data_IF_727057253429
#
_entry.id   IF_727057253429
#
_cell.length_a   1.000
_cell.length_b   1.000
_cell.length_c   1.000
_cell.angle_alpha   90.00
_cell.angle_beta   90.00
_cell.angle_gamma   90.00
#
_symmetry.space_group_name_H-M   'P 1'
#
loop_
_entity.id
_entity.type
_entity.pdbx_description
1 polymer ?
#
# COMPACT_ATOMS: atom_id res chain seq x y z
N UNK A 1 7.27 31.97 1.35
CA UNK A 1 6.07 30.94 1.58
C UNK A 1 6.60 29.95 2.96
N UNK A 2 5.73 29.94 3.61
CA UNK A 2 6.18 28.78 4.65
C UNK A 2 6.29 27.59 4.36
N UNK A 3 7.37 27.00 4.63
CA UNK A 3 7.64 25.35 3.87
C UNK A 3 6.39 24.32 3.70
N UNK A 4 5.39 24.28 4.75
CA UNK A 4 3.92 23.91 4.43
C UNK A 4 3.14 24.08 3.98
N UNK A 5 2.61 25.01 3.51
CA UNK A 5 2.11 25.99 2.91
C UNK A 5 2.56 25.58 1.05
N UNK A 6 3.54 25.25 0.82
CA UNK A 6 3.98 24.64 -0.49
C UNK A 6 3.74 23.34 -0.57
N UNK A 7 3.91 22.44 0.31
CA UNK A 7 3.64 21.07 0.22
C UNK A 7 2.31 21.05 0.56
N UNK A 8 1.54 21.79 1.31
CA UNK A 8 -0.05 21.55 0.72
C UNK A 8 -0.71 21.68 -0.31
N UNK A 9 -0.16 22.93 -1.07
CA UNK A 9 -0.41 23.27 -2.38
C UNK A 9 0.27 22.05 -3.21
N UNK A 10 1.14 21.38 -2.84
CA UNK A 10 1.45 19.87 -3.60
C UNK A 10 0.73 19.18 -3.48
N UNK A 11 0.15 18.68 -2.28
CA UNK A 11 -0.84 17.51 -1.92
C UNK A 11 -2.17 17.72 -2.47
N UNK A 12 -2.76 19.31 -2.21
CA UNK A 12 -4.00 19.61 -2.99
C UNK A 12 -3.84 19.35 -4.45
N UNK A 13 -2.76 19.81 -5.16
CA UNK A 13 -2.84 19.24 -6.58
C UNK A 13 -2.96 18.13 -7.52
N UNK A 14 -2.29 17.07 -6.39
CA UNK A 14 -1.50 15.71 -6.63
C UNK A 14 -3.59 14.97 -6.21
N UNK A 15 -3.76 15.65 -5.07
CA UNK A 15 -5.31 14.89 -4.69
C UNK A 15 -6.18 15.00 -6.09
N UNK A 16 -6.60 16.51 -6.62
CA UNK A 16 -7.66 16.98 -7.45
C UNK A 16 -7.06 16.11 -8.80
N UNK A 17 -5.77 15.99 -9.50
CA UNK A 17 -5.52 15.24 -10.47
C UNK A 17 -5.86 13.70 -10.44
N UNK A 18 -5.90 13.07 -9.44
CA UNK A 18 -5.96 11.65 -9.38
C UNK A 18 -7.59 11.54 -8.67
N UNK A 19 -8.65 12.66 -7.96
CA UNK A 19 -9.98 12.78 -8.16
C UNK A 19 -10.45 12.99 -9.35
N UNK A 20 -10.15 13.87 -10.10
CA UNK A 20 -10.72 13.93 -11.88
C UNK A 20 -10.22 12.89 -12.64
N UNK A 21 -9.03 12.76 -12.39
CA UNK A 21 -9.23 11.01 -13.31
C UNK A 21 -10.08 9.91 -12.85
N UNK A 22 -10.03 9.93 -11.74
CA UNK A 22 -11.23 8.86 -11.58
C UNK A 22 -12.65 9.15 -12.09
N UNK A 23 -12.79 10.66 -11.66
CA UNK A 23 -14.20 11.10 -11.96
C UNK A 23 -14.45 10.83 -13.81
N UNK A 24 -13.75 11.24 -14.63
CA UNK A 24 -13.46 10.67 -15.86
C UNK A 24 -13.48 9.42 -16.05
N UNK A 25 -12.77 8.33 -15.64
CA UNK A 25 -12.62 7.18 -16.18
C UNK A 25 -13.52 5.99 -15.60
N UNK A 26 -14.29 6.49 -14.36
CA UNK A 26 -15.65 6.05 -13.51
C UNK A 26 -16.44 5.45 -14.59
N UNK A 27 -16.72 5.58 -15.43
CA UNK A 27 -17.36 5.42 -17.11
C UNK A 27 -17.35 4.14 -17.32
N UNK A 28 -15.55 4.43 -17.85
CA UNK A 28 -15.38 3.30 -18.77
C UNK A 28 -14.44 2.15 -18.14
N UNK A 29 -14.84 1.23 -17.77
CA UNK A 29 -13.91 -0.08 -16.57
C UNK A 29 -12.76 -0.81 -17.35
N UNK A 30 -12.90 -0.61 -19.12
CA UNK A 30 -11.72 -0.83 -19.41
C UNK A 30 -10.54 -0.26 -20.00
N UNK A 31 -10.65 1.32 -19.03
CA UNK A 31 -8.99 1.89 -18.67
C UNK A 31 -8.84 1.63 -17.10
N UNK A 32 -9.64 0.50 -16.69
CA UNK A 32 -9.55 0.72 -14.67
C UNK A 32 -7.77 0.97 -14.60
N UNK A 33 -6.56 0.15 -15.76
CA UNK A 33 -5.22 0.32 -15.31
C UNK A 33 -4.93 1.51 -15.13
N UNK A 34 -5.41 2.53 -16.21
CA UNK A 34 -4.95 4.32 -15.94
C UNK A 34 -5.73 4.72 -14.54
N UNK A 35 -6.17 4.24 -13.93
CA UNK A 35 -7.02 4.13 -12.32
C UNK A 35 -6.03 3.96 -11.48
N UNK A 36 -5.36 2.41 -11.83
CA UNK A 36 -4.22 2.09 -10.88
C UNK A 36 -2.94 2.89 -10.98
N UNK A 37 -2.66 3.64 -12.35
CA UNK A 37 -1.33 4.46 -12.53
C UNK A 37 -1.82 5.65 -11.75
N UNK A 38 -2.75 6.64 -12.03
CA UNK A 38 -2.88 7.79 -11.04
C UNK A 38 -3.10 7.54 -9.68
N UNK A 39 -3.54 6.65 -8.83
CA UNK A 39 -3.63 6.17 -7.26
C UNK A 39 -2.08 6.05 -6.85
N UNK A 40 -1.14 4.97 -7.80
CA UNK A 40 0.42 4.70 -7.46
C UNK A 40 0.69 5.77 -7.21
N UNK A 41 0.74 7.06 -8.65
CA UNK A 41 1.42 8.05 -8.97
C UNK A 41 0.88 8.80 -7.46
N UNK A 42 -0.46 8.92 -7.04
CA UNK A 42 -1.08 9.60 -5.66
C UNK A 42 -0.17 9.63 -4.78
N UNK A 43 -0.34 8.27 -4.42
CA UNK A 43 0.35 7.50 -2.87
C UNK A 43 1.71 8.14 -2.75
N UNK A 44 3.02 7.65 -4.09
CA UNK A 44 4.38 7.82 -4.25
C UNK A 44 4.75 9.05 -4.37
N UNK A 45 3.65 10.30 -5.26
CA UNK A 45 4.06 11.39 -4.65
C UNK A 45 3.68 12.32 -3.52
N UNK A 46 2.72 12.32 -2.86
CA UNK A 46 2.66 12.06 -1.34
C UNK A 46 3.52 12.11 -0.63
N UNK A 47 3.73 10.64 -0.76
CA UNK A 47 3.75 9.91 1.02
C UNK A 47 6.15 10.39 -0.03
N UNK A 48 6.27 10.64 -0.97
CA UNK A 48 8.12 11.43 -1.58
C UNK A 48 8.38 12.90 0.10
N UNK A 49 6.93 13.27 -0.55
CA UNK A 49 6.80 14.91 0.08
C UNK A 49 6.62 14.77 1.68
N UNK A 50 5.95 13.87 2.19
CA UNK A 50 5.93 13.87 3.53
C UNK A 50 7.54 13.13 4.26
N UNK A 51 7.46 12.17 3.38
CA UNK A 51 9.54 12.25 3.70
C UNK A 51 10.35 13.28 3.85
N UNK A 52 10.33 14.21 2.86
CA UNK A 52 10.92 15.46 2.75
C UNK A 52 10.61 16.32 3.98
N UNK A 53 9.20 16.31 4.35
CA UNK A 53 8.75 17.27 5.05
C UNK A 53 9.56 17.02 6.96
N UNK A 54 9.46 15.76 6.64
CA UNK A 54 10.16 14.82 7.88
C UNK A 54 11.22 15.00 7.77
N UNK A 55 12.35 14.49 7.42
CA UNK A 55 13.78 14.44 7.04
C UNK A 55 14.19 15.74 7.21
N UNK A 56 14.00 16.90 6.27
CA UNK A 56 14.51 18.28 6.24
C UNK A 56 13.85 19.28 7.05
N UNK A 57 13.02 19.36 7.08
CA UNK A 57 11.72 19.89 8.62
C UNK A 57 12.86 19.63 9.73
N UNK A 58 13.26 19.10 10.35
CA UNK A 58 13.53 19.20 11.90
C UNK A 58 15.09 19.48 11.79
N UNK A 59 15.68 19.74 10.46
CA UNK A 59 16.96 20.93 10.32
C UNK A 59 16.56 22.14 9.99
N UNK A 60 15.37 22.53 9.18
CA UNK A 60 14.92 23.89 8.79
C UNK A 60 14.15 24.66 9.74
N UNK A 61 14.07 23.78 10.88
CA UNK A 61 13.37 24.66 12.00
C UNK A 61 11.53 24.10 12.09
N UNK A 62 11.63 23.11 10.90
CA UNK A 62 9.67 22.58 10.69
C UNK A 62 9.73 21.59 11.48
N UNK A 63 8.74 21.00 11.13
CA UNK A 63 8.34 19.50 12.06
C UNK A 63 8.52 18.20 11.74
N UNK A 64 9.11 18.19 13.28
CA UNK A 64 9.54 17.08 13.68
C UNK A 64 8.79 15.70 13.34
N UNK A 65 8.83 14.14 13.90
CA UNK A 65 8.92 13.10 13.75
C UNK A 65 7.23 12.94 14.21
N UNK A 66 6.87 13.68 15.37
CA UNK A 66 5.53 13.18 15.91
C UNK A 66 4.59 13.73 14.72
N UNK A 67 5.22 14.65 14.21
CA UNK A 67 4.07 15.24 12.65
C UNK A 67 3.97 14.28 11.52
N UNK A 68 4.98 13.21 10.88
CA UNK A 68 5.13 12.16 10.48
C UNK A 68 4.16 10.81 10.31
N UNK A 69 3.25 10.97 11.71
CA UNK A 69 2.15 9.80 11.82
C UNK A 69 1.11 10.74 11.55
N UNK A 70 0.82 12.12 11.26
CA UNK A 70 -0.36 12.51 11.53
C UNK A 70 -0.72 12.53 10.25
N UNK A 71 0.86 13.94 9.28
CA UNK A 71 0.52 13.54 7.87
C UNK A 71 0.34 12.14 6.73
N UNK A 72 0.84 11.54 7.35
CA UNK A 72 0.93 10.06 6.46
C UNK A 72 -0.51 9.63 7.19
N UNK A 73 -1.08 9.47 8.48
CA UNK A 73 -2.57 8.88 8.25
C UNK A 73 -3.71 9.88 7.62
N UNK A 74 -3.23 10.85 7.11
CA UNK A 74 -4.12 12.14 6.27
C UNK A 74 -3.75 11.63 5.04
N UNK A 75 -2.88 11.54 4.58
CA UNK A 75 -2.08 11.08 3.57
C UNK A 75 -2.89 9.72 2.62
N UNK A 76 -3.23 8.83 3.76
CA UNK A 76 -3.74 7.89 3.28
C UNK A 76 -4.96 7.30 3.47
N UNK A 77 -5.66 8.45 4.18
CA UNK A 77 -6.93 8.60 4.27
C UNK A 77 -7.70 9.05 2.90
N UNK A 78 -7.02 10.35 2.73
CA UNK A 78 -7.06 10.87 1.58
C UNK A 78 -7.22 9.81 0.18
N UNK A 79 -6.34 8.96 0.12
CA UNK A 79 -5.65 8.11 -0.83
C UNK A 79 -6.84 7.39 -0.98
N UNK A 80 -7.19 6.74 0.70
CA UNK A 80 -7.89 5.54 1.16
C UNK A 80 -9.87 5.72 0.54
N UNK A 81 -10.52 6.97 0.59
CA UNK A 81 -11.27 7.91 -0.39
C UNK A 81 -11.46 7.74 -1.33
N UNK A 82 -10.22 8.30 -2.06
CA UNK A 82 -10.07 8.62 -3.66
C UNK A 82 -10.56 7.06 -4.06
N UNK A 83 -9.52 5.99 -3.87
CA UNK A 83 -9.05 4.61 -4.37
C UNK A 83 -10.27 3.81 -4.02
N UNK A 84 -11.21 4.02 -3.02
CA UNK A 84 -11.99 3.29 -2.59
C UNK A 84 -11.66 2.14 -1.83
N UNK A 85 -10.85 2.51 -1.15
CA UNK A 85 -9.84 1.53 -0.41
C UNK A 85 -9.43 0.70 -0.55
N UNK A 86 -8.34 0.44 -1.72
CA UNK A 86 -7.88 -0.58 -2.15
C UNK A 86 -6.97 0.17 -3.40
N UNK A 87 -6.27 0.68 -3.64
CA UNK A 87 -5.26 0.48 -5.52
C UNK A 87 -3.90 1.25 -4.89
N UNK A 88 -3.52 1.27 -6.29
CA UNK A 88 -2.14 1.42 -6.52
C UNK A 88 -0.82 0.44 -5.61
N UNK A 89 -1.16 -0.71 -5.26
CA UNK A 89 -0.98 -1.83 -4.99
C UNK A 89 -0.36 -3.07 -5.97
N UNK A 90 0.73 -3.45 -6.49
CA UNK A 90 0.68 -4.35 -7.06
C UNK A 90 0.22 -6.34 -5.95
N UNK A 91 0.79 -6.02 -5.01
CA UNK A 91 0.30 -7.21 -3.89
C UNK A 91 -1.08 -7.17 -4.27
N UNK A 92 -2.06 -6.25 -3.90
CA UNK A 92 -3.56 -6.39 -4.02
C UNK A 92 -4.02 -6.19 -5.43
N UNK A 93 -3.45 -6.30 -6.52
CA UNK A 93 -3.50 -7.11 -8.09
C UNK A 93 -3.14 -8.46 -7.84
N UNK A 94 -2.67 -9.15 -7.63
CA UNK A 94 -1.96 -10.05 -7.63
C UNK A 94 -2.94 -10.91 -6.78
N UNK A 95 -3.23 -10.66 -5.84
CA UNK A 95 -4.70 -10.53 -4.79
C UNK A 95 -5.53 -10.93 -5.84
N UNK A 96 -6.68 -9.95 -6.52
CA UNK A 96 -7.61 -10.18 -7.26
C UNK A 96 -7.94 -11.64 -8.09
N UNK A 97 -6.22 -11.63 -8.65
CA UNK A 97 -6.05 -12.55 -9.79
C UNK A 97 -5.98 -13.36 -8.83
N UNK A 98 -5.74 -13.82 -7.89
CA UNK A 98 -5.32 -15.12 -6.96
C UNK A 98 -7.17 -15.38 -6.52
N UNK A 99 -7.93 -14.42 -6.69
CA UNK A 99 -9.26 -14.27 -6.09
C UNK A 99 -10.05 -15.03 -7.14
N UNK A 100 -9.22 -15.05 -8.33
CA UNK A 100 -10.31 -15.04 -9.53
C UNK A 100 -11.30 -13.80 -10.27
N UNK A 101 -10.45 -12.47 -9.41
CA UNK A 101 -11.86 -11.54 -9.79
C UNK A 101 -11.31 -10.81 -11.31
N UNK A 102 -10.18 -10.67 -11.46
CA UNK A 102 -9.33 -10.31 -12.98
C UNK A 102 -8.45 -11.34 -13.62
N UNK A 103 -9.07 -11.30 -15.15
CA UNK A 103 -8.04 -12.08 -15.80
C UNK A 103 -6.72 -12.13 -15.46
N UNK A 104 -5.77 -12.65 -16.37
CA UNK A 104 -3.71 -11.96 -16.55
C UNK A 104 -3.72 -10.97 -17.00
N UNK A 105 -4.25 -10.49 -18.12
CA UNK A 105 -4.12 -9.40 -18.91
C UNK A 105 -4.02 -7.71 -18.57
N UNK A 106 -5.49 -7.46 -17.65
CA UNK A 106 -5.70 -6.50 -16.81
C UNK A 106 -5.02 -6.47 -16.00
N UNK A 107 -4.39 -7.69 -14.50
CA UNK A 107 -3.58 -8.24 -13.70
C UNK A 107 -1.91 -7.19 -14.52
N UNK A 108 -1.72 -7.49 -15.28
CA UNK A 108 0.00 -7.72 -15.69
C UNK A 108 -0.28 -5.80 -15.98
N UNK A 109 -1.12 -5.21 -16.93
CA UNK A 109 -1.70 -4.01 -17.36
C UNK A 109 -1.90 -2.79 -15.97
N UNK A 110 -2.17 -3.46 -15.09
CA UNK A 110 -1.98 -2.70 -13.52
C UNK A 110 -1.22 -2.75 -12.84
N UNK A 111 -0.20 -3.72 -12.92
CA UNK A 111 0.89 -3.69 -12.03
C UNK A 111 2.08 -3.20 -12.96
N UNK A 112 2.12 -3.03 -14.33
CA UNK A 112 2.66 -1.95 -14.78
C UNK A 112 2.23 -0.36 -14.71
N UNK A 113 1.18 -0.25 -14.69
CA UNK A 113 0.55 0.55 -13.92
C UNK A 113 1.33 1.79 -12.74
N UNK A 114 1.26 0.30 -12.01
CA UNK A 114 1.65 1.12 -10.83
C UNK A 114 2.89 1.46 -10.90
N UNK A 115 3.81 0.66 -11.45
CA UNK A 115 5.42 0.82 -11.72
C UNK A 115 5.47 2.31 -12.44
N UNK A 116 4.91 2.41 -13.64
CA UNK A 116 4.92 3.99 -14.35
C UNK A 116 4.44 5.09 -13.58
N UNK A 117 3.34 4.80 -12.48
CA UNK A 117 2.35 5.88 -11.29
C UNK A 117 3.82 6.28 -10.95
N UNK A 118 4.09 5.19 -10.19
CA UNK A 118 5.33 5.68 -9.10
C UNK A 118 6.91 5.78 -9.68
N UNK A 119 7.01 5.69 -10.39
CA UNK A 119 8.64 6.40 -11.45
C UNK A 119 7.99 7.85 -11.64
N UNK A 120 6.95 8.13 -12.54
CA UNK A 120 6.41 9.47 -12.60
C UNK A 120 6.40 10.50 -11.46
N UNK A 121 5.80 9.65 -10.42
CA UNK A 121 5.74 10.45 -9.09
C UNK A 121 7.01 11.19 -8.42
N UNK A 122 8.03 10.04 -8.90
CA UNK A 122 9.58 10.44 -8.92
C UNK A 122 9.99 11.39 -9.55
N UNK A 123 10.03 11.48 -10.41
CA UNK A 123 10.18 12.32 -11.79
C UNK A 123 9.65 13.53 -11.15
N UNK A 124 8.53 13.62 -11.02
CA UNK A 124 7.48 15.30 -10.59
C UNK A 124 8.04 15.60 -9.05
N UNK A 125 8.30 14.60 -8.33
CA UNK A 125 8.44 15.28 -7.14
C UNK A 125 10.26 15.86 -6.84
N UNK A 126 11.33 15.23 -8.07
CA UNK A 126 12.44 15.51 -8.17
C UNK A 126 12.41 17.35 -8.82
N UNK A 127 11.49 17.32 -9.84
CA UNK A 127 11.31 18.33 -10.34
C UNK A 127 10.34 19.99 -9.65
N UNK A 128 9.81 19.06 -8.77
CA UNK A 128 9.09 20.35 -8.23
C UNK A 128 9.92 20.55 -6.58
N UNK A 129 10.77 19.71 -6.44
CA UNK A 129 12.10 20.00 -4.98
C UNK A 129 13.33 21.00 -6.24
N UNK A 130 13.22 21.06 -7.49
CA UNK A 130 13.86 22.18 -7.94
C UNK A 130 13.23 23.16 -8.08
N UNK A 131 12.51 23.39 -8.07
CA UNK A 131 11.72 24.73 -8.18
C UNK A 131 12.13 25.20 -6.89
N UNK A 132 12.72 25.00 -6.04
CA UNK A 132 12.84 25.09 -4.70
C UNK A 132 12.41 26.76 -3.99
N UNK A 133 10.95 26.11 -4.07
CA UNK A 133 10.12 27.53 -3.46
C UNK A 133 10.04 27.08 -1.78
N UNK A 134 10.92 26.72 -1.61
CA UNK A 134 10.76 27.12 -0.23
C UNK A 134 12.61 26.48 0.66
N UNK A 135 13.03 27.13 2.15
CA UNK A 135 14.24 26.76 2.23
C UNK A 135 14.71 25.14 2.41
N UNK A 136 13.37 24.24 2.93
CA UNK A 136 13.43 23.02 2.69
C UNK A 136 13.56 22.47 1.52
N UNK A 137 13.11 23.16 0.41
CA UNK A 137 12.47 22.32 -0.98
C UNK A 137 14.06 22.43 -1.90
N UNK A 138 15.07 23.65 -1.39
CA UNK A 138 16.49 23.95 -1.80
C UNK A 138 17.36 22.82 -0.97
N UNK A 139 17.02 22.41 0.30
CA UNK A 139 17.77 21.56 0.92
C UNK A 139 17.56 20.17 -0.05
N UNK A 140 16.45 20.01 -0.02
CA UNK A 140 16.15 18.14 -0.01
C UNK A 140 16.70 18.63 -1.81
N UNK A 141 16.63 19.51 -2.86
CA UNK A 141 16.81 19.71 -3.92
C UNK A 141 18.62 19.30 -3.84
N UNK A 142 19.49 19.75 -3.48
CA UNK A 142 20.65 19.61 -2.67
C UNK A 142 20.89 18.39 -2.46
N UNK A 143 20.46 17.75 -1.62
CA UNK A 143 20.24 16.59 -1.03
C UNK A 143 19.74 15.15 -2.05
N UNK A 144 19.03 16.00 -3.33
CA UNK A 144 18.41 14.73 -4.07
C UNK A 144 18.91 13.29 -4.69
N UNK A 145 20.70 13.81 -4.57
CA UNK A 145 21.39 12.38 -4.79
C UNK A 145 21.41 11.35 -3.51
N UNK A 146 21.55 12.22 -1.90
CA UNK A 146 21.76 11.61 -1.19
C UNK A 146 20.32 10.78 0.09
N UNK A 147 19.85 10.02 -0.56
CA UNK A 147 19.02 8.97 -0.23
C UNK A 147 19.02 8.05 0.73
N UNK A 148 18.94 7.62 1.79
CA UNK A 148 19.34 6.64 2.77
C UNK A 148 17.43 5.67 2.02
N UNK A 149 18.03 4.39 1.87
CA UNK A 149 17.49 3.09 1.38
C UNK A 149 16.59 2.75 3.61
N UNK A 150 15.56 2.82 2.94
CA UNK A 150 14.48 2.13 4.19
C UNK A 150 14.77 1.21 4.71
N UNK A 151 15.44 0.20 3.83
CA UNK A 151 15.88 -1.01 4.62
C UNK A 151 16.89 -0.60 5.51
N UNK A 152 16.70 -0.86 7.74
CA UNK A 152 17.76 -0.42 8.31
C UNK A 152 18.23 -1.66 8.88
N UNK A 153 17.58 -2.68 8.76
CA UNK A 153 18.17 -4.08 9.28
C UNK A 153 18.91 -5.45 7.81
N UNK A 154 19.06 -6.64 8.95
CA UNK A 154 19.35 -7.44 7.68
C UNK A 154 18.44 -7.83 6.68
N UNK A 155 18.79 -8.63 5.74
CA UNK A 155 17.88 -8.73 4.64
C UNK A 155 16.74 -9.87 4.78
N UNK A 156 16.88 -11.07 6.23
CA UNK A 156 16.15 -11.86 6.81
C UNK A 156 15.10 -10.95 7.14
N UNK A 157 15.34 -9.71 8.25
CA UNK A 157 14.26 -9.44 9.01
C UNK A 157 13.97 -8.45 8.14
N UNK A 158 14.33 -7.93 7.38
CA UNK A 158 13.28 -6.88 6.47
C UNK A 158 12.38 -8.21 6.06
N UNK A 159 12.73 -8.76 5.03
CA UNK A 159 11.70 -9.87 4.76
C UNK A 159 10.98 -10.46 5.50
N UNK A 160 10.93 -10.90 6.97
CA UNK A 160 10.19 -11.34 7.77
C UNK A 160 9.28 -9.70 8.28
N UNK A 161 9.38 -8.82 8.05
CA UNK A 161 9.15 -7.57 9.05
C UNK A 161 7.52 -7.71 7.58
N UNK A 162 8.19 -7.46 6.14
CA UNK A 162 7.11 -6.88 5.35
C UNK A 162 6.48 -8.09 5.23
N UNK A 163 6.86 -9.47 5.70
CA UNK A 163 5.83 -10.33 5.54
C UNK A 163 4.75 -10.34 6.63
N UNK A 164 5.20 -10.34 7.22
CA UNK A 164 3.84 -9.97 8.89
C UNK A 164 3.38 -8.78 8.29
N UNK A 165 3.82 -7.53 8.04
CA UNK A 165 2.86 -6.35 7.97
C UNK A 165 1.91 -7.05 6.99
N UNK A 166 2.30 -7.24 6.05
CA UNK A 166 1.50 -7.41 4.65
C UNK A 166 0.26 -9.05 4.74
N UNK A 167 0.95 -9.71 5.84
CA UNK A 167 -0.09 -10.80 6.84
C UNK A 167 -1.07 -10.38 7.11
N UNK A 168 -0.64 -9.14 8.33
CA UNK A 168 -1.77 -8.51 9.18
C UNK A 168 -2.74 -8.01 8.26
N UNK A 169 -1.91 -6.80 7.43
CA UNK A 169 -2.82 -6.21 6.52
C UNK A 169 -4.14 -6.42 5.39
N UNK A 170 -3.34 -7.93 4.48
CA UNK A 170 -4.47 -8.53 3.77
C UNK A 170 -5.57 -9.15 4.57
N UNK A 171 -5.18 -9.82 5.72
CA UNK A 171 -5.95 -10.63 7.02
C UNK A 171 -7.05 -9.34 6.78
N UNK A 172 -7.05 -8.17 7.15
CA UNK A 172 -7.90 -7.34 7.74
C UNK A 172 -8.25 -6.83 6.59
N UNK A 173 -8.02 -6.86 5.88
CA UNK A 173 -8.36 -5.98 4.30
C UNK A 173 -9.62 -7.28 3.46
N UNK A 174 -9.16 -8.64 3.82
CA UNK A 174 -10.14 -9.36 3.19
C UNK A 174 -11.17 -9.32 4.08
N UNK A 175 -11.15 -9.16 5.56
CA UNK A 175 -12.58 -9.10 5.90
C UNK A 175 -13.29 -8.01 6.85
N UNK A 176 -12.38 -6.84 5.97
CA UNK A 176 -13.33 -5.46 5.55
C UNK A 176 -14.20 -5.44 4.42
N UNK A 177 -13.73 -6.03 3.39
CA UNK A 177 -14.40 -6.20 1.79
C UNK A 177 -15.84 -5.55 1.54
N UNK A 178 -16.23 -6.57 2.35
CA UNK A 178 -18.31 -6.52 2.52
C UNK A 178 -18.93 -5.23 3.27
N UNK A 179 -17.89 -4.64 3.88
CA UNK A 179 -18.38 -3.09 4.81
C UNK A 179 -18.02 -2.43 3.95
N UNK A 180 -19.25 -1.46 4.76
CA UNK A 180 -18.91 0.25 3.91
C UNK A 180 -17.72 1.00 4.00
N UNK A 181 -17.56 2.04 2.74
CA UNK A 181 -16.35 2.52 2.74
C UNK A 181 -16.22 3.54 3.73
N UNK A 182 -17.32 3.30 4.49
CA UNK A 182 -17.06 4.67 5.50
C UNK A 182 -16.13 3.93 6.91
N UNK A 183 -16.68 2.52 6.74
CA UNK A 183 -16.26 1.86 8.03
C UNK A 183 -14.66 1.02 7.62
N UNK A 184 -14.48 0.84 6.50
CA UNK A 184 -13.40 0.37 5.82
C UNK A 184 -12.17 1.27 5.50
N UNK A 185 -12.25 2.29 4.99
CA UNK A 185 -11.39 3.26 4.86
C UNK A 185 -10.61 3.30 5.95
N UNK A 186 -11.11 4.07 7.17
CA UNK A 186 -10.78 4.88 8.26
C UNK A 186 -9.83 2.74 9.13
N UNK A 187 -10.38 2.35 9.00
CA UNK A 187 -9.99 1.19 9.92
C UNK A 187 -8.54 0.96 9.28
N UNK A 188 -8.43 0.90 7.80
CA UNK A 188 -7.58 0.46 6.91
C UNK A 188 -6.14 1.30 7.03
N UNK A 189 -6.53 2.48 7.35
CA UNK A 189 -5.86 3.68 7.19
C UNK A 189 -4.97 3.43 8.45
N UNK A 190 -5.68 3.33 9.86
CA UNK A 190 -5.39 3.12 10.83
C UNK A 190 -4.60 2.49 10.95
N UNK A 191 -4.43 0.82 10.47
CA UNK A 191 -4.33 0.05 10.22
C UNK A 191 -2.63 0.21 9.67
N UNK A 192 -2.89 0.85 8.79
CA UNK A 192 -1.69 1.07 7.73
C UNK A 192 -0.62 1.84 8.27
N UNK A 193 -1.01 3.10 8.51
CA UNK A 193 -0.04 4.05 9.69
C UNK A 193 0.53 3.15 11.16
N UNK A 194 -0.10 2.60 11.65
CA UNK A 194 0.08 1.72 12.69
C UNK A 194 1.35 1.05 12.28
N UNK A 195 1.39 0.26 11.48
CA UNK A 195 2.21 -0.85 11.20
C UNK A 195 3.19 -0.10 10.23
N UNK A 196 3.51 0.86 9.59
CA UNK A 196 4.49 1.57 9.03
C UNK A 196 5.22 2.59 10.12
N UNK A 197 4.50 2.91 11.31
CA UNK A 197 5.26 3.54 12.42
C UNK A 197 5.67 2.48 13.26
N UNK A 198 5.67 1.13 13.30
CA UNK A 198 5.91 -0.02 14.44
C UNK A 198 7.41 -0.25 13.21
N UNK A 199 7.34 -0.35 11.80
CA UNK A 199 7.98 -0.92 11.45
C UNK A 199 9.20 -0.09 11.04
N UNK A 200 9.31 1.44 11.48
CA UNK A 200 9.99 2.34 10.92
C UNK A 200 11.01 2.24 10.76
N UNK A 201 11.90 1.42 12.11
CA UNK A 201 13.01 1.10 12.13
C UNK A 201 13.76 0.09 11.55
N UNK A 202 12.66 -0.47 10.68
CA UNK A 202 13.11 -1.69 10.34
C UNK A 202 12.68 -1.58 8.45
N UNK A 203 11.94 -1.42 8.16
CA UNK A 203 11.74 -1.47 5.93
C UNK A 203 10.48 -0.32 6.22
N UNK A 204 10.04 0.18 6.92
CA UNK A 204 8.66 1.45 6.97
C UNK A 204 7.36 0.09 6.69
N UNK A 205 7.32 -0.54 6.33
CA UNK A 205 6.24 -1.51 5.83
C UNK A 205 5.44 -1.07 4.83
N UNK A 206 6.08 -1.15 3.57
CA UNK A 206 5.64 -0.83 2.36
C UNK A 206 4.52 -1.40 2.29
N UNK A 207 4.42 -2.75 2.35
CA UNK A 207 3.83 -4.01 2.02
C UNK A 207 3.39 -3.61 0.85
N UNK A 208 4.07 -2.43 -0.57
CA UNK A 208 3.73 -2.36 -1.83
C UNK A 208 4.68 -2.24 -2.60
N UNK A 209 5.57 -3.14 -3.32
CA UNK A 209 6.68 -2.81 -4.31
C UNK A 209 6.80 -1.95 -5.31
N UNK A 210 5.79 -1.33 -5.76
CA UNK A 210 5.59 0.10 -6.50
C UNK A 210 5.72 1.41 -5.58
N UNK A 211 5.37 1.34 -4.28
CA UNK A 211 5.77 2.41 -3.64
C UNK A 211 7.12 1.91 -3.06
N UNK A 212 7.93 1.00 -2.76
CA UNK A 212 9.13 0.74 -2.23
C UNK A 212 10.38 1.10 -3.16
N UNK A 213 9.71 0.70 -4.65
CA UNK A 213 10.35 1.66 -5.78
C UNK A 213 10.26 3.04 -5.91
N UNK A 214 9.03 3.49 -5.46
CA UNK A 214 9.65 4.90 -5.77
C UNK A 214 10.26 5.59 -4.63
N UNK A 215 10.17 4.94 -3.15
CA UNK A 215 11.20 5.65 -2.13
C UNK A 215 12.49 5.30 -1.56
N UNK A 216 12.64 3.93 -2.10
CA UNK A 216 13.92 3.37 -2.44
C UNK A 216 14.53 2.76 -2.88
N UNK A 217 13.97 2.67 -3.87
CA UNK A 217 14.99 1.75 -5.08
C UNK A 217 16.22 1.91 -5.70
N UNK A 218 15.94 3.42 -5.97
CA UNK A 218 16.92 4.55 -6.22
C UNK A 218 17.65 4.68 -5.12
N UNK A 219 17.99 4.40 -3.89
CA UNK A 219 19.00 5.25 -3.07
C UNK A 219 20.41 4.14 -3.40
N UNK A 220 21.28 5.47 -2.91
CA UNK A 220 22.67 4.25 -3.09
C UNK A 220 22.73 3.28 -1.88
N UNK A 221 23.67 1.96 -2.49
CA UNK A 221 24.04 0.92 -1.79
C UNK A 221 22.72 0.02 -1.88
N UNK A 222 21.92 0.26 -1.97
CA UNK A 222 20.60 -0.74 -2.12
C UNK A 222 20.53 -1.90 -3.97
N UNK A 223 20.40 -3.04 -3.63
CA UNK A 223 20.86 -3.70 -4.47
C UNK A 223 19.12 -4.49 -4.99
N UNK A 224 18.97 -4.70 -6.34
CA UNK A 224 17.87 -5.12 -6.68
C UNK A 224 17.58 -6.55 -5.88
N UNK A 225 18.24 -7.23 -5.53
CA UNK A 225 18.03 -8.36 -4.75
C UNK A 225 17.50 -8.41 -3.30
N UNK A 226 18.26 -7.10 -3.05
CA UNK A 226 17.41 -6.94 -1.83
C UNK A 226 16.00 -6.32 -1.51
N UNK A 227 16.28 -5.44 -2.89
CA UNK A 227 14.20 -4.78 -3.58
C UNK A 227 13.34 -6.12 -3.49
N UNK A 228 13.93 -6.88 -4.23
CA UNK A 228 13.08 -8.31 -4.79
C UNK A 228 12.76 -9.09 -3.49
N UNK A 229 13.87 -9.33 -2.76
CA UNK A 229 13.62 -10.52 -1.37
C UNK A 229 12.70 -9.59 -0.19
N UNK A 230 12.64 -8.65 -0.40
CA UNK A 230 12.45 -7.71 1.50
C UNK A 230 10.64 -7.68 0.72
N UNK A 231 10.81 -6.49 -0.12
CA UNK A 231 9.73 -5.84 -0.79
C UNK A 231 8.68 -6.09 -1.99
N UNK A 232 8.95 -7.42 -2.39
CA UNK A 232 8.32 -8.52 -3.75
C UNK A 232 7.72 -9.92 -2.54
N UNK A 233 9.28 -10.62 -2.29
CA UNK A 233 8.82 -11.62 -1.75
C UNK A 233 8.53 -11.96 -0.63
N UNK A 234 8.57 -11.02 0.68
CA UNK A 234 7.96 -10.86 1.37
C UNK A 234 6.95 -10.54 1.74
N UNK A 235 6.30 -9.65 0.62
CA UNK A 235 4.97 -9.26 1.13
C UNK A 235 3.92 -10.44 -0.14
N UNK A 236 4.21 -11.02 -1.34
CA UNK A 236 3.68 -11.95 -1.78
C UNK A 236 3.21 -13.30 -0.85
N UNK A 237 4.29 -13.50 0.44
CA UNK A 237 4.09 -14.63 0.87
C UNK A 237 2.93 -13.84 2.42
N UNK A 238 3.79 -13.06 2.68
CA UNK A 238 2.07 -12.68 3.81
C UNK A 238 1.02 -12.53 3.03
N UNK A 239 0.73 -12.07 1.89
CA UNK A 239 -0.34 -11.58 1.21
C UNK A 239 -1.22 -13.29 0.89
N UNK A 240 -0.17 -14.34 0.69
CA UNK A 240 -0.61 -15.68 0.21
C UNK A 240 -0.85 -16.73 1.81
N UNK A 241 -0.18 -16.22 2.63
CA UNK A 241 -0.57 -17.11 4.11
C UNK A 241 -2.12 -16.15 4.31
N UNK A 242 -1.92 -15.21 4.33
CA UNK A 242 -3.65 -14.63 4.79
C UNK A 242 -4.75 -14.78 3.60
N UNK A 243 -4.31 -15.00 2.67
CA UNK A 243 -5.48 -16.00 1.77
C UNK A 243 -5.79 -17.18 1.93
N UNK A 244 -4.53 -18.00 2.17
CA UNK A 244 -4.79 -19.11 2.61
C UNK A 244 -5.79 -19.42 3.98
N UNK A 245 -5.20 -18.86 5.14
CA UNK A 245 -6.01 -18.45 5.86
C UNK A 245 -7.58 -18.36 6.10
N UNK A 246 -7.65 -17.15 5.18
CA UNK A 246 -8.76 -16.46 5.29
C UNK A 246 -9.69 -17.45 4.42
N UNK A 247 -9.13 -17.93 3.15
CA UNK A 247 -10.55 -19.25 2.54
C UNK A 247 -10.39 -20.40 3.24
N UNK A 248 -9.65 -20.29 4.39
CA UNK A 248 -9.98 -21.58 4.87
C UNK A 248 -9.09 -22.95 4.95
N UNK A 249 -8.47 -22.72 4.34
CA UNK A 249 -7.02 -23.74 3.50
C UNK A 249 -6.25 -24.23 4.80
N UNK A 250 -5.76 -23.03 5.85
CA UNK A 250 -4.88 -23.56 7.05
C UNK A 250 -5.76 -25.10 8.00
N UNK A 251 -7.41 -24.31 8.16
CA UNK A 251 -7.83 -25.39 8.90
C UNK A 251 -7.99 -26.61 8.76
N UNK A 252 -8.20 -26.57 7.08
CA UNK A 252 -8.38 -28.00 6.44
C UNK A 252 -6.92 -28.75 6.76
N UNK A 253 -5.72 -28.03 6.72
CA UNK A 253 -4.62 -28.94 6.63
C UNK A 253 -4.54 -29.28 8.35
N UNK A 254 -4.77 -28.95 9.20
CA UNK A 254 -4.70 -29.24 10.73
C UNK A 254 -6.33 -29.76 11.20
N UNK A 255 -7.29 -30.40 9.81
CA UNK A 255 -8.46 -30.52 10.29
C UNK A 255 -8.24 -32.53 10.68
N UNK A 256 -6.96 -33.20 10.77
CA UNK A 256 -6.97 -34.21 11.36
C UNK A 256 -6.42 -34.10 12.73
N UNK A 257 -6.34 -33.13 13.46
CA UNK A 257 -6.18 -32.90 14.61
C UNK A 257 -7.96 -32.94 15.52
N UNK A 258 -7.50 -33.89 16.52
CA UNK A 258 -8.47 -33.65 17.38
C UNK A 258 -9.48 -32.58 17.76
N UNK A 259 -8.99 -31.75 18.01
CA UNK A 259 -9.22 -30.30 18.27
C UNK A 259 -10.46 -29.95 17.51
N UNK A 260 -9.87 -29.74 15.89
CA UNK A 260 -10.31 -29.53 14.71
C UNK A 260 -11.57 -30.37 14.20
N UNK A 261 -11.58 -31.62 14.61
CA UNK A 261 -12.72 -32.49 13.83
C UNK A 261 -13.98 -32.35 14.73
N UNK A 262 -14.06 -32.09 16.23
CA UNK A 262 -15.02 -31.61 17.20
C UNK A 262 -15.49 -30.72 16.82
N UNK A 263 -14.92 -29.55 16.03
CA UNK A 263 -15.60 -27.96 15.46
C UNK A 263 -16.27 -27.97 14.13
N UNK A 264 -16.10 -28.92 13.24
CA UNK A 264 -16.39 -29.24 12.21
C UNK A 264 -18.04 -30.47 11.97
N UNK A 265 -17.84 -30.90 12.99
CA UNK A 265 -19.06 -31.55 13.12
C UNK A 265 -20.28 -31.38 13.77
N UNK A 266 -20.26 -29.43 14.43
CA UNK A 266 -21.07 -29.05 14.63
C UNK A 266 -21.47 -28.00 13.30
N UNK A 267 -20.57 -28.28 12.61
CA UNK A 267 -21.05 -27.09 11.37
C UNK A 267 -21.86 -28.10 9.92
N UNK A 268 -22.17 -29.17 10.20
CA UNK A 268 -22.95 -29.35 8.69
C UNK A 268 -24.31 -28.97 8.93
N UNK A 269 -24.40 -27.93 8.15
CA UNK A 269 -25.89 -27.42 7.69
C UNK A 269 -27.11 -28.52 7.47
N UNK A 270 -27.84 -28.91 8.17
CA UNK A 270 -28.99 -29.33 8.58
C UNK A 270 -29.82 -28.90 7.43
N UNK A 271 -29.13 -29.30 6.09
CA UNK A 271 -29.30 -29.25 4.23
C UNK A 271 -30.55 -30.07 3.89
N UNK A 272 -31.38 -29.65 3.46
CA UNK A 272 -31.94 -30.62 2.57
C UNK A 272 -32.87 -31.66 2.67
N UNK A 273 -33.36 -31.91 3.70
CA UNK A 273 -34.64 -32.81 3.68
C UNK A 273 -36.16 -32.82 3.35
N UNK A 274 -36.55 -31.80 2.88
CA UNK A 274 -37.85 -31.48 2.92
C UNK A 274 -38.35 -31.86 1.57
N UNK A 275 -37.88 -32.09 0.57
CA UNK A 275 -38.18 -31.95 -1.43
C UNK A 275 -38.45 -32.75 -1.65
N UNK A 276 -38.26 -34.16 -1.26
CA UNK A 276 -38.56 -35.22 -1.54
C UNK A 276 -40.21 -36.24 -1.01
N UNK A 277 -41.07 -35.31 -0.41
CA UNK A 277 -42.34 -35.64 -0.39
C UNK A 277 -43.57 -34.86 -1.03
N UNK A 278 -43.49 -35.14 -2.82
CA UNK A 278 -44.57 -34.45 -3.22
C UNK A 278 -44.66 -35.01 -4.96
N UNK A 279 -44.40 -35.92 -4.97
CA UNK A 279 -45.17 -37.00 -6.29
C UNK A 279 -45.37 -38.54 -6.09
#
# INVERSE_FOLDING_TARGET
MSGLNASLGYFLVIVIFAGTVRTFLKKWPQFSFILEFAYSFMLVACWLEVQTIVEVGEWAGGLGPDVTVTMLFVVLLTHGVICDGASGNPILAVLKFLQLQVTTLPTVLSIVAHFLGAHLALLVAVYYWSLELTDMHMIKNLMARECSTSLLVSLCQGFFTECVCTFIFNLVHLNLRHRSALLRVPLITILLTFLSCVARGYTSAYMNPSLAYGLTFHCPGFTFKEYALVYWLGPLTGMTLALLLYMGHIPRIFAKNLLYFQKTRFRVPKGDKAEKKKL
#
